data_IF_189927018702
#
_entry.id   IF_189927018702
#
_cell.length_a   1.000
_cell.length_b   1.000
_cell.length_c   1.000
_cell.angle_alpha   90.00
_cell.angle_beta   90.00
_cell.angle_gamma   90.00
#
_symmetry.space_group_name_H-M   'P 1'
#
loop_
_entity.id
_entity.type
_entity.pdbx_description
1 polymer ?
#
# COMPACT_ATOMS: atom_id res chain seq x y z
N UNK A 1 23.27 13.87 -10.18
CA UNK A 1 22.88 13.78 -8.85
C UNK A 1 22.21 12.77 -8.36
N UNK A 2 23.21 12.08 -7.56
CA UNK A 2 22.99 10.87 -7.46
C UNK A 2 21.58 10.50 -6.49
N UNK A 3 20.75 10.00 -7.05
CA UNK A 3 19.32 9.57 -6.31
C UNK A 3 18.89 8.56 -5.12
N UNK A 4 19.55 8.91 -4.57
CA UNK A 4 19.97 7.72 -3.09
C UNK A 4 18.47 6.76 -2.98
N UNK A 5 19.15 5.89 -3.93
CA UNK A 5 17.76 4.78 -4.06
C UNK A 5 17.65 3.98 -2.20
N UNK A 6 17.20 5.12 -1.29
CA UNK A 6 16.42 4.79 -0.02
C UNK A 6 15.64 2.85 -0.06
N UNK A 7 16.54 2.20 0.41
CA UNK A 7 16.64 0.90 0.48
C UNK A 7 15.31 1.05 1.52
N UNK A 8 13.99 0.81 0.61
CA UNK A 8 12.40 0.48 1.08
C UNK A 8 12.49 -0.58 0.85
N UNK A 9 13.06 -1.47 2.46
CA UNK A 9 12.32 -2.97 2.84
C UNK A 9 10.87 -2.96 2.50
N UNK A 10 10.39 -3.69 1.63
CA UNK A 10 8.53 -4.09 1.17
C UNK A 10 8.51 -5.33 1.97
N UNK A 11 7.80 -5.34 2.92
CA UNK A 11 7.32 -6.56 3.31
C UNK A 11 5.66 -7.19 3.07
N UNK A 12 5.40 -8.28 2.81
CA UNK A 12 4.22 -8.68 2.23
C UNK A 12 4.20 -9.92 3.16
N UNK A 13 2.85 -9.80 4.26
CA UNK A 13 2.57 -11.62 4.98
C UNK A 13 1.80 -12.28 3.94
N UNK A 14 2.05 -13.20 3.93
CA UNK A 14 1.42 -14.41 3.19
C UNK A 14 -0.12 -14.25 3.32
N UNK A 15 -0.98 -13.71 3.94
CA UNK A 15 -2.47 -13.45 4.28
C UNK A 15 -2.58 -12.44 3.41
N UNK A 16 -1.76 -11.49 2.98
CA UNK A 16 -2.05 -10.26 1.67
C UNK A 16 -1.89 -11.03 0.58
N UNK A 17 -0.86 -12.06 0.02
CA UNK A 17 -0.35 -12.78 -0.93
C UNK A 17 -1.84 -13.12 -1.69
N UNK A 18 -2.69 -14.40 -0.60
CA UNK A 18 -3.47 -14.95 -0.74
C UNK A 18 -5.26 -14.11 -0.72
N UNK A 19 -5.02 -12.71 -0.20
CA UNK A 19 -6.33 -12.07 -0.71
C UNK A 19 -6.13 -11.42 -1.75
N UNK A 20 -4.91 -10.92 -2.18
CA UNK A 20 -4.84 -10.39 -3.44
C UNK A 20 -5.42 -11.75 -4.45
N UNK A 21 -5.22 -13.08 -4.25
CA UNK A 21 -5.61 -14.25 -5.15
C UNK A 21 -7.03 -14.25 -5.62
N UNK A 22 -8.14 -13.55 -4.86
CA UNK A 22 -9.24 -13.48 -5.05
C UNK A 22 -9.54 -12.63 -5.92
N UNK A 23 -9.89 -11.21 -5.76
CA UNK A 23 -10.16 -10.10 -6.61
C UNK A 23 -9.79 -10.18 -8.23
N UNK A 24 -10.41 -9.49 -8.63
CA UNK A 24 -10.25 -9.13 -10.38
C UNK A 24 -9.16 -8.88 -10.72
N UNK A 25 -8.61 -8.72 -11.95
CA UNK A 25 -7.63 -7.70 -12.15
C UNK A 25 -7.32 -6.54 -12.19
N UNK A 26 -8.42 -5.80 -12.59
CA UNK A 26 -8.45 -4.43 -12.24
C UNK A 26 -8.73 -4.12 -10.78
N UNK A 27 -8.82 -4.94 -10.08
CA UNK A 27 -8.65 -4.87 -9.00
C UNK A 27 -7.23 -5.12 -8.28
N UNK A 28 -7.02 -6.11 -8.97
CA UNK A 28 -4.85 -6.21 -8.62
C UNK A 28 -4.32 -4.97 -9.04
N UNK A 29 -4.48 -4.65 -10.13
CA UNK A 29 -3.83 -3.33 -10.75
C UNK A 29 -3.97 -1.75 -9.92
N UNK A 30 -5.11 -1.57 -9.29
CA UNK A 30 -5.61 -0.64 -8.31
C UNK A 30 -4.94 -0.99 -6.62
N UNK A 31 -4.70 -2.16 -6.56
CA UNK A 31 -3.49 -2.57 -5.09
C UNK A 31 -1.73 -2.28 -5.47
N UNK A 32 -1.43 -2.46 -6.93
CA UNK A 32 -0.10 -2.25 -7.25
C UNK A 32 -0.07 -0.94 -7.17
N UNK A 33 -0.79 -0.37 -7.72
CA UNK A 33 -0.88 0.97 -7.94
C UNK A 33 -0.97 1.77 -6.79
N UNK A 34 -1.34 1.72 -5.97
CA UNK A 34 -1.67 1.92 -4.52
C UNK A 34 0.19 1.99 -3.64
N UNK A 35 0.70 0.47 -3.81
CA UNK A 35 1.73 -0.15 -3.21
C UNK A 35 2.82 0.88 -4.09
N UNK A 36 2.80 1.08 -5.47
CA UNK A 36 3.65 2.09 -6.10
C UNK A 36 3.69 3.25 -5.79
N UNK A 37 2.84 4.00 -5.39
CA UNK A 37 2.41 5.27 -4.37
C UNK A 37 2.89 5.52 -3.42
N UNK A 38 2.55 4.08 -2.23
CA UNK A 38 3.46 4.07 -1.03
C UNK A 38 5.12 4.17 -1.43
N UNK A 39 5.61 3.32 -2.49
CA UNK A 39 7.30 3.35 -2.38
C UNK A 39 7.86 4.45 -2.65
N UNK A 40 6.46 5.43 -4.01
CA UNK A 40 7.22 6.72 -4.15
C UNK A 40 6.85 7.78 -3.19
N UNK A 41 6.05 7.55 -2.42
CA UNK A 41 5.89 8.58 -1.15
C UNK A 41 5.45 7.99 0.31
N UNK A 42 6.40 7.60 1.53
CA UNK A 42 5.65 6.45 2.33
C UNK A 42 4.90 7.91 3.20
N UNK A 43 4.59 8.87 2.81
CA UNK A 43 4.18 9.84 3.66
C UNK A 43 2.48 10.05 3.54
N UNK A 44 2.01 9.29 2.10
CA UNK A 44 1.06 9.47 1.44
C UNK A 44 -0.33 9.01 2.79
N UNK A 45 0.48 8.05 3.58
CA UNK A 45 -0.65 7.46 4.66
C UNK A 45 -1.13 8.43 5.92
N UNK A 46 -2.21 8.48 6.51
CA UNK A 46 -2.39 9.20 7.80
C UNK A 46 -1.76 8.26 8.88
N UNK A 47 -0.77 9.40 9.80
CA UNK A 47 -0.26 9.07 10.86
C UNK A 47 -0.87 9.16 11.89
N UNK A 48 -0.43 7.95 12.21
CA UNK A 48 -1.23 7.59 14.48
C UNK A 48 -1.01 8.80 15.12
N UNK A 49 -2.01 8.52 16.04
CA UNK A 49 -1.73 9.46 16.98
C UNK A 49 -1.48 8.43 18.06
N UNK A 50 -1.32 8.70 19.70
CA UNK A 50 -0.88 8.40 20.72
C UNK A 50 0.22 7.24 20.82
N UNK A 51 0.63 5.79 21.05
CA UNK A 51 1.70 4.72 20.91
C UNK A 51 1.52 3.92 19.87
N UNK A 52 0.91 4.56 18.81
CA UNK A 52 1.39 4.55 17.51
C UNK A 52 1.90 5.34 16.50
N UNK A 53 2.12 6.31 17.05
CA UNK A 53 2.54 8.30 16.05
C UNK A 53 3.53 7.35 15.06
N UNK A 54 4.46 6.02 15.54
CA UNK A 54 5.31 5.98 14.51
C UNK A 54 4.83 5.03 12.93
N UNK A 55 3.51 4.18 12.96
CA UNK A 55 3.13 4.02 12.45
C UNK A 55 1.99 4.97 10.98
N UNK A 56 2.34 4.95 10.09
CA UNK A 56 1.08 5.54 9.07
C UNK A 56 0.56 4.14 8.43
N UNK A 57 -0.62 4.73 8.15
CA UNK A 57 -1.53 3.90 7.22
C UNK A 57 -2.67 4.24 6.33
N UNK A 58 -2.18 3.55 4.98
CA UNK A 58 -2.46 4.30 4.01
C UNK A 58 -3.77 3.39 3.90
N UNK A 59 -4.79 4.01 3.80
CA UNK A 59 -6.55 3.36 3.37
C UNK A 59 -6.76 3.67 1.79
N UNK A 60 -7.33 3.28 1.04
CA UNK A 60 -7.41 3.23 -0.08
C UNK A 60 -9.20 2.35 -0.11
N UNK A 61 -10.11 2.60 -0.66
CA UNK A 61 -10.83 1.95 -1.49
C UNK A 61 -10.93 1.27 -2.66
N UNK A 62 -11.12 0.37 -3.01
CA UNK A 62 -11.22 -0.88 -3.83
C UNK A 62 -12.56 -0.47 -4.35
N UNK A 63 -12.84 0.36 -5.52
CA UNK A 63 -14.12 0.49 -6.61
C UNK A 63 -14.51 -0.76 -7.75
N UNK A 64 -15.40 -1.45 -7.02
CA UNK A 64 -15.98 -2.26 -7.66
C UNK A 64 -17.19 -3.18 -7.12
N UNK A 65 -17.92 -2.12 -6.44
CA UNK A 65 -18.94 -2.19 -6.07
C UNK A 65 -20.15 -1.62 -7.34
N UNK A 66 -20.11 -2.12 -8.43
CA UNK A 66 -21.27 -1.96 -9.07
C UNK A 66 -22.13 -2.48 -8.89
N UNK A 67 -23.37 -1.85 -7.67
CA UNK A 67 -24.95 -2.62 -6.95
C UNK A 67 -25.50 -3.13 -8.59
#
# INVERSE_FOLDING_TARGET
MSEEQNELNVYEPKRFNKALSKPSEVQLKLVEDEIDKIVARPEIGEQKKGDLAHLRVHKFKLENSKF
#
